data_IF_925634544569
#
_entry.id   IF_925634544569
#
_cell.length_a   1.000
_cell.length_b   1.000
_cell.length_c   1.000
_cell.angle_alpha   90.00
_cell.angle_beta   90.00
_cell.angle_gamma   90.00
#
_symmetry.space_group_name_H-M   'P 1'
#
loop_
_entity.id
_entity.type
_entity.pdbx_description
1 polymer ?
#
# COMPACT_ATOMS: atom_id res chain seq x y z
N UNK A 1 17.60 0.72 26.70
CA UNK A 1 18.15 1.81 25.71
C UNK A 1 18.35 1.13 24.57
N UNK A 2 17.91 1.58 23.62
CA UNK A 2 18.13 0.85 22.48
C UNK A 2 18.91 1.61 21.18
N UNK A 3 19.69 0.39 20.71
CA UNK A 3 21.41 0.92 19.79
C UNK A 3 20.85 1.09 18.44
N UNK A 4 21.30 2.17 18.10
CA UNK A 4 21.55 2.64 16.65
C UNK A 4 20.98 1.48 15.42
N UNK A 5 20.35 1.89 14.40
CA UNK A 5 20.60 0.88 13.45
C UNK A 5 20.98 1.51 12.43
N UNK A 6 21.40 0.53 11.72
CA UNK A 6 21.67 0.82 10.39
C UNK A 6 20.79 0.58 9.41
N UNK A 7 20.79 1.47 8.01
CA UNK A 7 19.73 0.88 7.26
C UNK A 7 20.65 -0.49 6.08
N UNK A 8 19.79 -1.41 6.42
CA UNK A 8 20.44 -2.77 6.10
C UNK A 8 20.49 -2.46 4.78
N UNK A 9 21.45 -3.21 3.78
CA UNK A 9 20.98 -3.86 1.88
C UNK A 9 19.76 -4.42 2.07
N UNK A 10 18.96 -5.67 2.82
CA UNK A 10 17.73 -6.30 2.27
C UNK A 10 17.23 -5.67 3.81
N UNK A 11 15.98 -5.31 4.05
CA UNK A 11 15.02 -5.65 4.91
C UNK A 11 14.93 -7.17 5.39
N UNK A 12 14.99 -7.14 6.85
CA UNK A 12 14.58 -8.14 7.63
C UNK A 12 13.80 -8.07 8.63
N UNK A 13 13.01 -9.60 8.72
CA UNK A 13 11.97 -8.84 10.11
C UNK A 13 12.52 -9.01 11.29
N UNK A 14 13.64 -9.48 11.47
CA UNK A 14 14.67 -9.08 12.68
C UNK A 14 14.99 -7.25 12.55
N UNK A 15 15.34 -6.85 11.40
CA UNK A 15 15.45 -5.70 11.54
C UNK A 15 14.32 -4.80 11.31
N UNK A 16 13.09 -4.87 10.66
CA UNK A 16 12.05 -4.25 11.15
C UNK A 16 11.52 -4.25 12.85
N UNK A 17 11.68 -5.04 13.38
CA UNK A 17 11.45 -5.56 14.86
C UNK A 17 12.18 -4.66 15.67
N UNK A 18 13.25 -4.25 15.30
CA UNK A 18 14.16 -3.47 16.02
C UNK A 18 14.17 -2.27 15.83
N UNK A 19 13.96 -1.91 14.17
CA UNK A 19 13.68 -0.87 13.92
C UNK A 19 12.40 -0.17 14.80
N UNK A 20 10.96 -0.66 14.81
CA UNK A 20 9.91 -0.42 15.11
C UNK A 20 10.00 -0.57 16.90
N UNK A 21 11.09 -1.32 17.62
CA UNK A 21 11.18 -1.33 18.58
C UNK A 21 10.75 -0.43 19.42
N UNK A 22 11.26 1.17 19.62
CA UNK A 22 11.02 2.19 20.39
C UNK A 22 9.85 2.81 19.98
N UNK A 23 8.57 2.51 18.95
CA UNK A 23 7.54 3.30 18.80
C UNK A 23 6.76 2.31 18.99
N UNK A 24 7.12 0.32 19.09
CA UNK A 24 5.91 -0.28 19.52
C UNK A 24 5.76 -0.26 20.89
N UNK A 25 7.19 -0.22 21.90
CA UNK A 25 7.34 -0.17 22.94
C UNK A 25 6.23 1.23 23.87
N UNK A 26 6.39 2.26 22.76
CA UNK A 26 6.02 3.60 23.47
C UNK A 26 4.41 3.34 23.15
N UNK A 27 4.03 2.79 22.22
CA UNK A 27 2.31 2.54 21.74
C UNK A 27 1.60 1.72 22.70
N UNK A 28 2.63 0.68 23.05
CA UNK A 28 1.84 -0.43 23.87
C UNK A 28 1.79 0.28 25.28
N UNK A 29 3.10 0.98 25.58
CA UNK A 29 2.29 2.05 27.16
C UNK A 29 1.37 3.26 26.93
N UNK A 30 1.23 3.75 25.95
CA UNK A 30 0.59 4.59 25.97
C UNK A 30 -0.94 4.60 25.15
N UNK A 31 -0.78 3.59 24.09
CA UNK A 31 -2.28 3.40 23.14
C UNK A 31 -2.53 1.75 23.10
N UNK A 32 -2.72 0.95 23.87
CA UNK A 32 -2.95 -0.56 24.35
C UNK A 32 -3.99 -0.75 22.94
N UNK A 33 -5.02 -0.11 22.97
CA UNK A 33 -6.18 -0.45 22.35
C UNK A 33 -6.08 0.00 20.59
N UNK A 34 -5.07 0.75 20.58
CA UNK A 34 -5.37 1.33 19.57
C UNK A 34 -3.79 1.59 18.43
N UNK A 35 -2.97 0.68 19.18
CA UNK A 35 -1.72 0.44 18.92
C UNK A 35 -1.73 -0.11 17.28
N UNK A 36 -2.19 -1.20 17.38
CA UNK A 36 -2.30 -1.86 16.01
C UNK A 36 -2.81 -0.83 14.85
N UNK A 37 -3.70 -0.31 14.89
CA UNK A 37 -4.26 0.39 14.03
C UNK A 37 -2.71 1.51 13.85
N UNK A 38 -2.52 2.55 14.65
CA UNK A 38 -1.67 3.56 14.24
C UNK A 38 -0.25 2.68 13.93
N UNK A 39 0.13 1.95 14.38
CA UNK A 39 1.29 1.19 13.71
C UNK A 39 1.21 1.26 11.76
N UNK A 40 -0.11 0.45 11.60
CA UNK A 40 -0.36 0.89 10.32
C UNK A 40 -0.34 1.92 9.78
N UNK A 41 -0.16 2.99 10.20
CA UNK A 41 -0.04 4.20 9.45
C UNK A 41 0.92 5.02 9.56
N UNK A 42 2.30 4.00 10.28
CA UNK A 42 3.27 4.79 10.07
C UNK A 42 4.65 3.79 10.14
N UNK A 43 5.58 4.74 9.06
CA UNK A 43 6.78 4.22 8.26
C UNK A 43 7.62 4.65 9.10
N UNK A 44 8.90 3.59 9.65
CA UNK A 44 10.09 3.75 9.67
C UNK A 44 11.08 4.97 8.38
N UNK A 45 11.50 6.01 9.24
CA UNK A 45 12.09 6.58 7.96
C UNK A 45 13.85 6.49 8.08
N UNK A 46 14.49 6.40 9.39
CA UNK A 46 15.81 6.57 9.41
C UNK A 46 16.41 6.68 10.94
N UNK A 47 17.66 6.11 11.65
CA UNK A 47 17.91 6.41 12.34
C UNK A 47 19.05 6.87 12.57
N UNK A 48 19.35 8.26 12.76
CA UNK A 48 20.39 9.29 12.45
C UNK A 48 20.33 10.36 14.00
N UNK A 49 21.56 10.81 14.33
CA UNK A 49 22.04 11.25 15.29
C UNK A 49 21.23 10.72 16.86
N UNK A 50 21.15 9.59 16.65
CA UNK A 50 21.09 9.06 18.12
C UNK A 50 19.50 9.13 18.03
N UNK A 51 18.98 8.99 17.29
CA UNK A 51 17.03 9.23 17.23
C UNK A 51 16.23 8.54 16.31
N UNK A 52 15.04 7.90 16.11
CA UNK A 52 14.66 6.86 15.51
C UNK A 52 13.31 7.98 15.08
N UNK A 53 13.73 7.94 13.55
CA UNK A 53 12.65 8.59 12.75
C UNK A 53 11.29 7.96 12.28
N UNK A 54 9.68 8.25 12.59
CA UNK A 54 9.37 7.58 11.98
C UNK A 54 7.98 8.67 11.25
N UNK A 55 6.99 8.93 10.18
CA UNK A 55 6.63 9.35 9.32
C UNK A 55 4.82 8.35 9.25
N UNK A 56 4.14 9.13 9.77
CA UNK A 56 2.71 8.75 9.39
C UNK A 56 2.34 8.97 7.58
N UNK A 57 2.16 7.99 6.66
CA UNK A 57 1.89 7.88 5.86
C UNK A 57 0.97 8.86 5.49
N UNK A 58 -0.18 9.20 5.66
CA UNK A 58 -0.93 9.64 5.63
C UNK A 58 -1.29 11.40 6.11
N UNK A 59 -0.94 11.84 7.18
CA UNK A 59 -0.96 12.86 7.87
C UNK A 59 0.67 13.60 7.52
N UNK A 60 1.32 12.78 6.91
CA UNK A 60 2.78 13.06 7.15
C UNK A 60 3.49 13.90 7.84
N UNK A 61 2.82 13.82 9.29
CA UNK A 61 3.18 14.25 10.35
C UNK A 61 4.12 13.04 11.43
N UNK A 62 5.19 13.43 11.87
CA UNK A 62 6.89 12.93 12.40
C UNK A 62 6.87 12.73 13.74
N UNK A 63 7.38 11.62 14.19
CA UNK A 63 7.18 11.07 15.53
C UNK A 63 8.80 10.41 15.45
N UNK A 64 9.91 11.38 16.29
CA UNK A 64 11.14 11.04 16.75
C UNK A 64 11.28 10.40 18.28
N UNK A 65 12.37 9.44 19.14
CA UNK A 65 12.49 9.17 19.89
C UNK A 65 14.19 8.71 19.69
N UNK A 66 14.39 8.75 20.94
CA UNK A 66 16.14 8.76 21.35
C UNK A 66 16.18 7.34 21.58
N UNK A 67 17.67 7.30 21.84
CA UNK A 67 18.21 5.56 22.30
C UNK A 67 17.55 5.58 23.54
N UNK A 68 16.48 5.92 24.51
CA UNK A 68 16.12 5.86 25.76
C UNK A 68 14.74 5.25 25.68
N UNK A 69 14.02 5.64 24.44
CA UNK A 69 13.02 5.52 23.90
C UNK A 69 12.31 6.69 24.27
N UNK A 70 12.37 7.44 24.73
CA UNK A 70 11.80 8.83 24.83
C UNK A 70 11.43 9.66 23.52
N UNK A 71 10.01 9.98 23.75
CA UNK A 71 9.57 10.98 22.15
C UNK A 71 10.47 12.32 22.82
N UNK A 72 11.03 12.87 21.45
CA UNK A 72 11.65 13.76 21.86
C UNK A 72 10.93 14.73 20.50
N UNK A 73 10.49 14.35 19.34
CA UNK A 73 9.46 15.04 18.57
C UNK A 73 8.39 13.86 18.53
N UNK A 74 7.13 14.92 18.69
CA UNK A 74 5.76 13.99 18.12
C UNK A 74 4.70 15.12 17.26
N UNK A 75 4.55 15.78 16.37
CA UNK A 75 3.58 16.50 15.12
C UNK A 75 2.38 16.12 15.80
N UNK A 76 1.13 16.74 15.96
CA UNK A 76 0.15 16.80 16.50
C UNK A 76 -0.46 15.50 15.83
N UNK A 77 -0.43 15.90 14.32
CA UNK A 77 -0.68 14.53 13.36
C UNK A 77 -0.04 13.09 13.28
N UNK A 78 1.22 13.23 14.07
CA UNK A 78 2.18 11.82 13.76
C UNK A 78 1.16 10.75 13.87
N UNK A 79 0.67 10.66 15.54
CA UNK A 79 -0.09 9.48 15.97
C UNK A 79 -1.87 9.16 16.08
N UNK A 80 -2.09 10.40 14.22
CA UNK A 80 -3.65 10.50 14.34
C UNK A 80 -3.81 9.15 13.37
N UNK A 81 -4.89 8.23 13.90
CA UNK A 81 -4.94 7.11 12.90
C UNK A 81 -6.94 7.13 12.86
N UNK A 82 -7.70 8.37 13.96
CA UNK A 82 -9.02 8.61 13.07
C UNK A 82 -8.88 9.12 12.25
N UNK A 83 -9.06 8.66 10.93
CA UNK A 83 -9.45 9.26 9.61
C UNK A 83 -10.62 8.92 9.42
N UNK A 84 -11.65 9.85 9.55
CA UNK A 84 -12.97 10.02 8.94
C UNK A 84 -12.25 10.00 8.33
N UNK A 85 -12.85 9.14 6.68
CA UNK A 85 -12.64 8.62 5.77
C UNK A 85 -13.51 9.69 5.11
N UNK A 86 -12.26 10.94 3.91
CA UNK A 86 -13.35 12.16 3.54
C UNK A 86 -14.47 11.41 2.87
N UNK A 87 -15.65 12.16 3.44
CA UNK A 87 -16.95 11.95 3.35
C UNK A 87 -16.84 11.19 1.88
N UNK A 88 -17.09 10.12 1.37
CA UNK A 88 -17.14 9.05 0.42
C UNK A 88 -18.22 10.06 0.03
N UNK A 89 -18.07 10.52 -0.98
CA UNK A 89 -18.65 11.20 -2.47
C UNK A 89 -18.46 10.07 -3.54
N UNK A 90 -19.73 9.39 -3.36
CA UNK A 90 -19.27 8.14 -4.67
C UNK A 90 -19.23 9.22 -6.08
N UNK A 91 -18.42 8.68 -6.49
CA UNK A 91 -18.28 9.55 -7.78
C UNK A 91 -19.18 8.72 -8.79
N UNK A 92 -20.49 9.97 -9.29
CA UNK A 92 -21.10 9.22 -10.18
C UNK A 92 -20.52 8.73 -11.58
N UNK A 93 -20.51 7.82 -11.50
CA UNK A 93 -20.06 7.17 -12.98
C UNK A 93 -21.47 6.54 -13.81
N UNK A 94 -21.59 7.06 -15.31
CA UNK A 94 -22.16 6.17 -15.98
C UNK A 94 -22.48 4.63 -15.72
N UNK A 95 -23.27 3.87 -16.52
CA UNK A 95 -23.45 2.64 -16.13
C UNK A 95 -22.17 2.03 -16.94
N UNK A 96 -21.48 0.93 -16.57
CA UNK A 96 -20.64 0.04 -17.02
C UNK A 96 -20.60 0.25 -19.05
N UNK A 97 -21.81 -0.30 -19.26
CA UNK A 97 -22.29 -0.58 -20.87
C UNK A 97 -22.52 0.71 -21.60
N UNK A 98 -22.28 1.90 -20.93
CA UNK A 98 -21.94 3.52 -21.36
C UNK A 98 -20.79 4.23 -20.96
N UNK A 99 -20.01 3.65 -20.35
CA UNK A 99 -18.62 4.18 -20.30
C UNK A 99 -17.39 3.57 -21.48
N UNK A 100 -17.31 4.74 -21.55
CA UNK A 100 -15.96 4.97 -22.63
C UNK A 100 -15.31 4.41 -22.37
N UNK A 101 -14.19 3.18 -22.68
CA UNK A 101 -12.91 2.58 -22.43
C UNK A 101 -12.35 2.27 -23.42
N UNK A 102 -10.88 2.95 -23.16
CA UNK A 102 -9.96 3.43 -23.99
C UNK A 102 -9.33 2.09 -24.45
N UNK A 103 -8.97 1.89 -25.84
CA UNK A 103 -9.29 0.58 -26.62
C UNK A 103 -7.58 -0.39 -26.01
N UNK A 104 -6.87 0.57 -25.26
CA UNK A 104 -5.51 -0.39 -24.99
C UNK A 104 -5.76 -0.93 -23.57
N UNK A 105 -7.08 -0.39 -22.77
CA UNK A 105 -7.68 -0.57 -21.48
C UNK A 105 -8.06 -2.38 -21.53
N UNK A 106 -8.80 -2.27 -22.96
CA UNK A 106 -9.43 -3.27 -23.25
C UNK A 106 -8.57 -4.40 -23.57
N UNK A 107 -7.50 -4.06 -24.57
CA UNK A 107 -6.80 -5.29 -25.10
C UNK A 107 -5.87 -5.66 -23.82
N UNK A 108 -5.56 -5.20 -23.36
CA UNK A 108 -4.63 -5.34 -21.98
C UNK A 108 -5.53 -6.42 -21.60
N UNK A 109 -6.98 -5.61 -20.71
CA UNK A 109 -7.44 -6.62 -19.76
C UNK A 109 -7.79 -8.15 -20.47
N UNK A 110 -8.35 -7.85 -21.82
CA UNK A 110 -8.18 -9.59 -22.58
C UNK A 110 -6.90 -9.93 -22.81
N UNK A 111 -5.85 -9.50 -23.00
CA UNK A 111 -4.71 -10.42 -23.03
C UNK A 111 -3.75 -10.84 -21.70
N UNK A 112 -4.19 -10.06 -20.41
CA UNK A 112 -3.14 -10.03 -19.47
C UNK A 112 -4.15 -11.00 -18.10
N UNK A 113 -5.81 -10.81 -18.10
CA UNK A 113 -6.09 -11.63 -17.42
C UNK A 113 -7.22 -12.62 -17.74
N UNK A 114 -6.89 -14.05 -17.26
CA UNK A 114 -7.84 -15.13 -17.48
C UNK A 114 -9.13 -15.11 -17.16
N UNK A 115 -10.50 -15.53 -17.93
CA UNK A 115 -11.62 -15.78 -17.13
C UNK A 115 -11.85 -15.82 -15.94
N UNK A 116 -11.56 -16.55 -15.37
CA UNK A 116 -11.42 -16.24 -13.83
C UNK A 116 -11.28 -14.65 -12.96
N UNK A 117 -9.90 -14.45 -13.19
CA UNK A 117 -9.59 -12.72 -12.56
C UNK A 117 -10.27 -12.03 -13.52
N UNK A 118 -10.68 -12.08 -14.51
CA UNK A 118 -11.58 -11.03 -15.25
C UNK A 118 -13.20 -11.01 -14.50
N UNK A 119 -13.42 -12.18 -14.38
CA UNK A 119 -14.78 -12.54 -13.42
C UNK A 119 -14.79 -11.71 -11.93
N UNK A 120 -13.83 -11.90 -11.58
CA UNK A 120 -13.24 -11.41 -10.01
C UNK A 120 -13.17 -10.20 -10.00
N UNK A 121 -11.83 -9.70 -10.92
CA UNK A 121 -10.73 -8.06 -10.30
C UNK A 121 -11.57 -7.44 -12.00
N UNK A 122 -11.85 -7.66 -12.91
CA UNK A 122 -11.78 -7.37 -14.47
C UNK A 122 -12.77 -5.64 -14.76
N UNK A 123 -13.77 -5.38 -13.77
CA UNK A 123 -14.04 -4.26 -13.32
C UNK A 123 -13.49 -3.31 -12.98
N UNK A 124 -12.74 -3.53 -12.04
CA UNK A 124 -11.60 -2.77 -10.89
C UNK A 124 -10.22 -2.49 -11.55
N UNK A 125 -10.08 -3.63 -12.26
CA UNK A 125 -8.75 -3.18 -13.41
C UNK A 125 -9.15 -2.20 -14.16
N UNK A 126 -10.04 -2.54 -14.97
CA UNK A 126 -10.20 -1.51 -16.09
C UNK A 126 -10.78 0.01 -15.97
N UNK A 127 -11.65 0.37 -14.15
CA UNK A 127 -11.48 1.60 -13.37
C UNK A 127 -10.17 1.68 -12.94
N UNK A 128 -9.47 1.21 -12.70
CA UNK A 128 -7.95 1.60 -12.33
C UNK A 128 -7.47 2.00 -13.51
N UNK A 129 -7.03 0.68 -14.41
CA UNK A 129 -6.56 1.64 -15.68
C UNK A 129 -7.21 2.54 -16.47
N UNK A 130 -7.87 2.51 -16.52
CA UNK A 130 -8.76 4.01 -17.89
C UNK A 130 -8.59 5.11 -16.74
N UNK A 131 -9.45 5.40 -15.18
CA UNK A 131 -9.41 6.59 -14.50
C UNK A 131 -7.73 6.90 -13.59
N UNK A 132 -6.70 5.84 -13.53
CA UNK A 132 -6.00 6.58 -12.53
C UNK A 132 -4.68 5.91 -13.16
N UNK A 133 -3.87 4.58 -13.29
CA UNK A 133 -2.67 4.73 -14.41
C UNK A 133 -2.28 4.77 -15.45
N UNK A 134 -3.34 4.59 -16.62
CA UNK A 134 -3.59 5.02 -17.74
C UNK A 134 -2.99 6.38 -18.04
N UNK A 135 -3.72 7.46 -17.85
CA UNK A 135 -3.64 8.75 -17.78
C UNK A 135 -2.10 8.93 -17.40
N UNK A 136 -1.25 8.65 -16.20
CA UNK A 136 -0.41 8.35 -16.35
C UNK A 136 0.99 8.16 -16.82
N UNK A 137 0.77 7.09 -17.78
CA UNK A 137 1.51 6.45 -18.89
C UNK A 137 0.93 7.05 -20.27
N UNK A 138 0.03 7.32 -20.34
CA UNK A 138 -0.40 8.37 -21.32
C UNK A 138 -1.19 6.48 -22.33
N UNK A 139 -1.26 6.08 -21.61
CA UNK A 139 -2.23 4.52 -21.95
C UNK A 139 -0.99 3.67 -22.24
N UNK A 140 0.33 3.74 -22.37
CA UNK A 140 1.27 2.41 -22.83
C UNK A 140 1.44 1.97 -21.28
N UNK A 141 0.90 0.50 -21.31
CA UNK A 141 0.44 -0.64 -20.75
C UNK A 141 1.34 -1.55 -20.87
N UNK A 142 2.20 -1.53 -21.77
CA UNK A 142 2.93 -3.08 -22.01
C UNK A 142 3.59 -3.73 -21.07
N UNK A 143 4.04 -2.64 -20.40
CA UNK A 143 5.40 -3.15 -19.73
C UNK A 143 5.00 -3.65 -18.14
N UNK A 144 2.76 -3.57 -17.91
CA UNK A 144 2.24 -3.67 -16.59
C UNK A 144 2.11 -5.40 -17.31
N UNK A 145 2.69 -6.25 -15.96
CA UNK A 145 2.55 -7.59 -15.86
C UNK A 145 1.75 -7.87 -14.32
N UNK A 146 1.44 -9.13 -14.59
CA UNK A 146 0.39 -9.92 -13.30
C UNK A 146 1.04 -10.70 -12.68
N UNK A 147 0.43 -10.79 -11.40
CA UNK A 147 1.40 -11.92 -10.94
C UNK A 147 1.89 -11.29 -9.16
N UNK A 148 2.24 -12.07 -8.27
CA UNK A 148 2.67 -11.86 -7.94
C UNK A 148 4.26 -12.15 -7.41
N UNK A 149 5.01 -10.52 -7.02
CA UNK A 149 6.45 -10.46 -7.97
C UNK A 149 7.87 -10.69 -7.10
N UNK A 150 7.17 -11.86 -5.85
CA UNK A 150 7.92 -12.63 -5.18
C UNK A 150 8.01 -14.25 -5.95
N UNK A 151 8.49 -15.03 -5.73
CA UNK A 151 8.45 -16.63 -6.36
C UNK A 151 7.18 -16.99 -5.12
N UNK A 152 6.38 -17.68 -5.62
CA UNK A 152 5.44 -18.26 -4.59
C UNK A 152 4.70 -17.97 -3.63
N UNK A 153 4.09 -16.62 -3.84
CA UNK A 153 3.66 -16.23 -2.55
C UNK A 153 2.38 -15.21 -2.96
N UNK A 154 1.42 -16.01 -4.40
CA UNK A 154 0.10 -14.93 -4.60
C UNK A 154 -0.50 -15.39 -3.33
N UNK A 155 -1.57 -14.55 -3.19
CA UNK A 155 -2.83 -14.77 -2.52
C UNK A 155 -3.91 -14.78 -3.28
N UNK A 156 -4.86 -16.37 -3.24
CA UNK A 156 -5.85 -16.39 -4.42
C UNK A 156 -7.16 -15.24 -4.21
N UNK A 157 -7.24 -14.60 -2.60
CA UNK A 157 -7.96 -13.30 -2.88
C UNK A 157 -7.06 -12.18 -3.37
N UNK A 158 -6.23 -12.03 -3.91
CA UNK A 158 -5.61 -10.57 -4.40
C UNK A 158 -5.04 -10.71 -6.78
N UNK A 159 -5.45 -9.59 -6.67
CA UNK A 159 -4.53 -9.86 -8.37
C UNK A 159 -3.45 -8.56 -7.89
N UNK A 160 -2.66 -9.41 -8.23
CA UNK A 160 -1.33 -8.46 -8.16
C UNK A 160 -0.84 -7.40 -9.33
N UNK A 161 -0.54 -6.42 -9.68
CA UNK A 161 -0.35 -6.02 -11.38
C UNK A 161 1.00 -4.61 -11.13
N UNK A 162 1.83 -5.21 -11.90
CA UNK A 162 2.85 -4.11 -11.97
C UNK A 162 3.87 -3.69 -12.83
N UNK A 163 4.22 -2.71 -13.03
CA UNK A 163 5.24 -2.39 -14.02
C UNK A 163 6.63 -2.75 -14.01
N UNK A 164 7.08 -3.92 -14.92
CA UNK A 164 8.31 -4.63 -15.20
C UNK A 164 9.46 -3.85 -15.85
N UNK A 165 9.44 -2.99 -16.55
CA UNK A 165 10.24 -1.65 -16.36
C UNK A 165 10.96 -0.74 -15.90
N UNK A 166 9.23 -0.11 -14.31
CA UNK A 166 9.97 0.81 -13.79
C UNK A 166 11.22 0.08 -12.54
N UNK A 167 12.06 1.21 -12.77
CA UNK A 167 12.79 0.45 -11.68
C UNK A 167 12.45 1.03 -10.30
N UNK A 168 11.64 1.14 -10.34
CA UNK A 168 10.62 1.21 -9.10
C UNK A 168 9.90 -0.41 -8.56
N UNK A 169 9.98 -1.00 -7.46
CA UNK A 169 10.23 -2.39 -7.42
C UNK A 169 8.19 -1.85 -6.00
N UNK A 170 7.38 -1.72 -7.03
CA UNK A 170 5.74 -1.41 -6.79
C UNK A 170 4.91 -2.27 -6.80
N UNK A 171 4.06 -2.94 -6.63
CA UNK A 171 2.77 -3.42 -7.17
C UNK A 171 1.73 -3.09 -6.80
N UNK A 172 0.51 -3.12 -7.28
CA UNK A 172 -0.73 -2.51 -7.26
C UNK A 172 -1.56 -3.98 -6.81
N UNK A 173 -1.62 -3.85 -5.84
CA UNK A 173 -2.77 -4.93 -5.27
C UNK A 173 -3.97 -4.79 -4.94
N UNK A 174 -5.18 -5.53 -6.19
CA UNK A 174 -6.51 -5.50 -5.99
C UNK A 174 -6.93 -6.44 -5.17
N UNK A 175 -7.81 -6.38 -4.04
CA UNK A 175 -8.23 -6.96 -3.25
C UNK A 175 -9.62 -7.92 -2.86
N UNK A 176 -9.96 -8.63 -3.23
CA UNK A 176 -11.27 -9.42 -3.46
C UNK A 176 -12.17 -9.01 -2.09
N UNK A 177 -13.35 -8.86 -2.50
CA UNK A 177 -14.64 -9.39 -1.37
C UNK A 177 -14.27 -9.93 0.05
N UNK A 178 -13.74 -11.28 -0.70
CA UNK A 178 -13.79 -12.35 0.65
C UNK A 178 -12.65 -11.46 1.60
N UNK A 179 -11.91 -10.67 1.32
CA UNK A 179 -11.00 -10.33 2.43
C UNK A 179 -11.47 -9.02 2.88
N UNK A 180 -12.09 -8.13 1.90
CA UNK A 180 -13.03 -6.53 2.46
C UNK A 180 -13.91 -7.05 3.47
N UNK A 181 -14.28 -8.14 3.04
CA UNK A 181 -16.18 -7.94 3.71
C UNK A 181 -15.76 -8.87 4.89
N UNK A 182 -14.42 -9.32 5.81
CA UNK A 182 -14.05 -10.14 6.24
C UNK A 182 -14.97 -11.51 6.36
N UNK A 183 -15.33 -11.93 5.40
CA UNK A 183 -16.08 -13.13 5.08
C UNK A 183 -14.76 -14.39 5.09
N UNK A 184 -13.86 -14.21 4.92
CA UNK A 184 -12.78 -14.88 5.02
C UNK A 184 -12.08 -15.20 6.59
N UNK A 185 -12.27 -16.42 6.96
CA UNK A 185 -11.33 -16.80 8.26
C UNK A 185 -10.58 -15.96 9.09
N UNK A 186 -10.40 -16.03 9.97
CA UNK A 186 -8.73 -15.12 11.04
C UNK A 186 -7.70 -15.54 10.30
N UNK A 187 -7.25 -17.00 9.56
CA UNK A 187 -6.31 -17.00 9.18
C UNK A 187 -5.40 -17.08 7.65
N UNK A 188 -7.29 -16.67 6.97
CA UNK A 188 -6.82 -15.99 5.52
C UNK A 188 -6.32 -14.28 5.60
N UNK A 189 -7.32 -14.13 6.36
CA UNK A 189 -6.64 -12.58 6.60
C UNK A 189 -5.09 -12.35 7.16
N UNK A 190 -4.81 -13.49 8.10
CA UNK A 190 -3.19 -13.32 8.67
C UNK A 190 -2.37 -13.76 7.46
N UNK A 191 -2.28 -14.76 6.84
CA UNK A 191 -2.21 -14.87 5.49
C UNK A 191 -1.81 -13.75 4.54
N UNK A 192 -3.37 -12.83 4.22
CA UNK A 192 -3.07 -11.59 3.24
C UNK A 192 -1.73 -10.72 4.03
N UNK A 193 -1.97 -10.69 5.17
CA UNK A 193 -1.29 -9.80 5.97
C UNK A 193 0.22 -10.19 6.12
N UNK A 194 0.68 -11.40 5.74
CA UNK A 194 1.91 -11.94 5.93
C UNK A 194 2.11 -11.81 4.52
N UNK A 195 1.75 -11.48 3.50
CA UNK A 195 2.09 -11.02 2.02
C UNK A 195 2.35 -9.76 1.85
N UNK A 196 1.74 -8.99 2.33
CA UNK A 196 1.76 -7.61 2.06
C UNK A 196 3.07 -7.33 3.22
N UNK A 197 3.40 -7.90 4.09
CA UNK A 197 4.56 -8.06 4.57
C UNK A 197 6.01 -8.53 4.18
N UNK A 198 6.08 -9.67 3.35
CA UNK A 198 6.61 -10.07 2.59
C UNK A 198 7.28 -8.86 1.51
N UNK A 199 6.30 -8.30 1.14
CA UNK A 199 6.31 -7.91 0.02
C UNK A 199 7.38 -6.35 -0.14
N UNK A 200 6.83 -5.93 1.21
CA UNK A 200 7.62 -4.54 2.00
C UNK A 200 8.93 -4.95 2.54
N UNK A 201 9.57 -6.06 3.16
CA UNK A 201 10.58 -6.93 3.48
C UNK A 201 11.62 -7.56 2.39
N UNK A 202 10.78 -7.92 1.33
CA UNK A 202 11.60 -7.80 0.19
C UNK A 202 11.83 -6.00 -1.08
N UNK A 203 11.67 -5.27 -0.22
CA UNK A 203 11.27 -3.96 -0.68
C UNK A 203 10.60 -3.75 -2.03
N UNK A 204 9.50 -4.15 -2.09
CA UNK A 204 8.37 -3.71 -2.66
C UNK A 204 7.29 -2.81 -1.60
N UNK A 205 6.99 -1.81 -2.23
CA UNK A 205 5.99 -0.51 -2.23
C UNK A 205 4.68 -1.28 -2.85
N UNK A 206 3.94 -2.31 -1.64
CA UNK A 206 2.53 -2.66 -2.32
C UNK A 206 1.33 -1.19 -1.94
N UNK A 207 0.75 -0.79 -3.09
CA UNK A 207 -0.14 0.08 -3.09
C UNK A 207 -1.57 -0.71 -3.22
N UNK A 208 -2.26 -0.78 -2.10
CA UNK A 208 -3.46 -1.92 -2.03
C UNK A 208 -4.71 -1.06 -2.44
N UNK A 209 -5.06 -1.71 -3.00
CA UNK A 209 -6.59 -1.07 -3.64
C UNK A 209 -7.69 -2.08 -3.20
N UNK A 210 -8.68 -1.58 -2.59
CA UNK A 210 -10.49 -1.60 -2.62
C UNK A 210 -11.03 -1.00 -3.39
N UNK A 211 -11.96 -2.40 -3.23
CA UNK A 211 -13.04 -1.51 -4.28
C UNK A 211 -13.93 -0.24 -4.17
N UNK A 212 -13.47 0.45 -2.75
CA UNK A 212 -13.99 1.60 -2.30
C UNK A 212 -12.93 2.71 -2.54
N UNK A 213 -11.74 2.56 -3.04
CA UNK A 213 -10.73 3.52 -2.96
C UNK A 213 -11.12 4.30 -4.70
N UNK A 214 -11.43 2.88 -5.44
CA UNK A 214 -11.55 3.07 -6.76
C UNK A 214 -12.95 4.27 -6.95
N UNK A 215 -14.10 3.70 -6.12
CA UNK A 215 -15.28 5.20 -6.10
C UNK A 215 -15.12 6.44 -5.84
N UNK A 216 -14.09 6.37 -4.91
CA UNK A 216 -13.21 8.28 -4.63
C UNK A 216 -12.99 9.07 -5.71
N UNK A 217 -12.75 10.03 -5.36
CA UNK A 217 -12.76 10.90 -6.58
C UNK A 217 -10.88 11.12 -7.06
N UNK A 218 -11.16 10.91 -8.45
CA UNK A 218 -10.15 10.13 -9.07
C UNK A 218 -8.75 11.58 -9.09
N UNK A 219 -8.60 12.81 -8.72
CA UNK A 219 -7.61 13.48 -8.41
C UNK A 219 -6.45 13.45 -7.30
N UNK A 220 -7.02 12.74 -6.29
CA UNK A 220 -6.49 12.22 -4.95
C UNK A 220 -6.04 11.26 -5.18
N UNK A 221 -6.71 10.30 -5.77
CA UNK A 221 -5.63 9.00 -5.98
C UNK A 221 -4.59 8.69 -6.86
N UNK A 222 -4.75 9.71 -7.76
CA UNK A 222 -3.76 9.91 -8.53
C UNK A 222 -2.78 10.62 -8.28
N UNK A 223 -2.93 11.76 -7.57
CA UNK A 223 -2.37 12.45 -6.96
C UNK A 223 -1.40 11.59 -5.90
N UNK A 224 -1.71 10.59 -4.87
CA UNK A 224 -0.99 9.50 -4.49
C UNK A 224 -0.17 8.62 -4.80
N UNK A 225 -1.07 8.32 -6.32
CA UNK A 225 0.13 7.19 -7.19
C UNK A 225 1.18 7.75 -7.34
N UNK A 226 1.03 9.38 -8.00
CA UNK A 226 2.08 9.52 -8.72
C UNK A 226 3.44 10.14 -7.48
N UNK A 227 3.04 10.23 -5.95
CA UNK A 227 4.05 10.44 -5.17
C UNK A 227 4.47 9.11 -5.10
N UNK A 228 3.61 8.06 -4.68
CA UNK A 228 4.40 6.56 -4.63
C UNK A 228 5.09 6.07 -5.07
N UNK A 229 4.64 6.73 -7.00
CA UNK A 229 6.11 6.25 -8.37
C UNK A 229 7.04 6.75 -7.88
N UNK A 230 7.09 8.58 -7.59
CA UNK A 230 8.43 8.99 -7.30
C UNK A 230 9.53 8.24 -6.32
N UNK A 231 8.32 7.94 -4.91
CA UNK A 231 8.82 7.22 -3.58
C UNK A 231 9.55 6.12 -3.87
N UNK A 232 9.32 5.01 -4.94
CA UNK A 232 9.09 3.80 -4.87
C UNK A 232 10.65 4.26 -5.63
N UNK A 233 11.70 4.45 -5.58
CA UNK A 233 13.58 4.89 -5.68
C UNK A 233 13.39 3.94 -7.08
N UNK A 234 14.06 4.37 -7.85
CA UNK A 234 15.22 3.56 -9.05
C UNK A 234 16.30 3.08 -8.27
N UNK A 235 16.26 1.39 -8.52
CA UNK A 235 17.89 0.94 -8.03
C UNK A 235 18.64 1.65 -9.75
#
# INVERSE_FOLDING_TARGET
MYRPIDYPKKITEKWLKKAFAPLTDYLESHYPEEKSKMLSYLEFMFCENQRYYYRNWYTKGSIAFDLTGQVVVCDKDALRCDFQLPEFVPVDRPPKEERFVHPNVTRWVESKLNPRQEKQFGEWVRIFLQEYWGPMVNFHMEDLTIGYPLKRGAFPGCLYVYPSEFRSLMVFQFVGDEIVEMKSGLEEYRKFQDRERDLTVNGWHAVTIYPEVLEQDADLFRDYLRKATQLALPR
#
